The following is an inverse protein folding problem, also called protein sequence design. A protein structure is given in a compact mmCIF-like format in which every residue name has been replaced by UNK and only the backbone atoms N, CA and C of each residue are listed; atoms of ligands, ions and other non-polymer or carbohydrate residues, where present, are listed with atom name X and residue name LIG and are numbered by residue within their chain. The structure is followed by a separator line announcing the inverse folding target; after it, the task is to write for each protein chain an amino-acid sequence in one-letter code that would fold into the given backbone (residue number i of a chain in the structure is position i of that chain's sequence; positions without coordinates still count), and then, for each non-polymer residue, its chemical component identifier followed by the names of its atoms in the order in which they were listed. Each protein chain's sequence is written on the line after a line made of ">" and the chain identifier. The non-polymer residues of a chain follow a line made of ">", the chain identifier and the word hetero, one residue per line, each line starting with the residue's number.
data_IF_040440682999
#
_entry.id   IF_040440682999
#
_cell.length_a   1.000
_cell.length_b   1.000
_cell.length_c   1.000
_cell.angle_alpha   90.00
_cell.angle_beta   90.00
_cell.angle_gamma   90.00
#
_symmetry.space_group_name_H-M   'P 1'
#
loop_
_entity.id
_entity.type
_entity.pdbx_description
1 polymer ?
#
# COMPACT_ATOMS: atom_id res chain seq x y z
N UNK A 1 19.86 -3.01 55.08
CA UNK A 1 20.27 -3.34 53.33
C UNK A 1 20.86 -4.66 52.91
N UNK A 2 19.83 -5.46 52.22
CA UNK A 2 20.78 -7.00 51.60
C UNK A 2 21.90 -6.67 51.25
N UNK A 3 23.41 -7.50 51.70
CA UNK A 3 24.48 -7.71 50.80
C UNK A 3 24.38 -7.80 49.35
N UNK A 4 24.79 -7.41 48.59
CA UNK A 4 25.34 -7.59 47.52
C UNK A 4 25.89 -8.61 47.23
N UNK A 5 25.33 -9.56 46.37
CA UNK A 5 26.17 -10.86 45.84
C UNK A 5 25.57 -11.02 44.75
N UNK A 6 26.85 -10.78 44.47
CA UNK A 6 26.73 -10.96 42.50
C UNK A 6 26.70 -12.03 41.64
N UNK A 7 27.68 -13.59 42.24
CA UNK A 7 27.07 -14.54 41.95
C UNK A 7 25.62 -15.48 42.18
N UNK A 8 25.30 -15.22 43.44
CA UNK A 8 23.89 -15.44 43.64
C UNK A 8 22.87 -14.95 42.33
N UNK A 9 23.10 -13.11 41.86
CA UNK A 9 22.59 -12.44 41.04
C UNK A 9 22.43 -13.10 39.31
N UNK A 10 23.59 -13.30 39.36
CA UNK A 10 24.15 -14.31 37.82
C UNK A 10 23.16 -15.37 37.77
N UNK A 11 23.18 -15.89 38.88
CA UNK A 11 22.50 -17.39 38.96
C UNK A 11 20.84 -17.17 38.76
N UNK A 12 20.22 -16.57 39.68
CA UNK A 12 18.80 -16.15 39.80
C UNK A 12 18.55 -16.03 38.78
N UNK A 13 19.13 -15.05 38.01
CA UNK A 13 18.79 -14.15 36.34
C UNK A 13 18.62 -15.84 35.46
N UNK A 14 19.52 -16.45 34.75
CA UNK A 14 20.06 -17.25 34.48
C UNK A 14 18.87 -18.18 34.46
N UNK A 15 18.89 -18.76 35.67
CA UNK A 15 17.29 -19.81 36.43
C UNK A 15 16.35 -18.94 35.67
N UNK A 16 16.07 -17.79 35.97
CA UNK A 16 14.44 -17.62 35.42
C UNK A 16 14.71 -17.22 34.13
N UNK A 17 15.23 -17.31 33.33
CA UNK A 17 15.14 -16.87 31.63
C UNK A 17 15.77 -18.77 31.10
N UNK A 18 15.90 -19.29 31.78
CA UNK A 18 16.72 -20.89 30.79
C UNK A 18 17.63 -20.62 29.69
N UNK A 19 18.44 -19.62 30.72
CA UNK A 19 19.35 -18.48 29.58
C UNK A 19 20.86 -19.43 29.67
N UNK A 20 21.54 -19.59 28.79
CA UNK A 20 23.07 -20.33 28.45
C UNK A 20 23.92 -19.69 29.38
N UNK A 21 25.23 -20.37 30.22
CA UNK A 21 26.05 -19.38 31.04
C UNK A 21 26.32 -18.21 30.38
N UNK A 22 26.38 -17.10 31.30
CA UNK A 22 26.52 -15.90 31.30
C UNK A 22 28.08 -15.98 30.13
N UNK A 23 28.83 -16.70 30.50
CA UNK A 23 30.16 -17.01 29.34
C UNK A 23 29.72 -16.87 27.79
N UNK A 24 28.65 -17.44 28.03
CA UNK A 24 28.50 -17.69 26.09
C UNK A 24 27.35 -16.77 25.76
N UNK A 25 27.00 -15.61 26.72
CA UNK A 25 26.28 -14.48 26.46
C UNK A 25 26.30 -13.76 25.32
N UNK A 26 25.67 -13.53 23.86
CA UNK A 26 26.09 -12.82 23.06
C UNK A 26 25.56 -11.35 23.32
N UNK A 27 25.57 -10.14 22.64
CA UNK A 27 24.98 -8.61 22.87
C UNK A 27 23.95 -8.79 23.08
N UNK A 28 22.80 -9.86 22.07
CA UNK A 28 21.28 -9.76 22.16
C UNK A 28 21.04 -10.13 23.44
N UNK A 29 21.52 -11.00 23.95
CA UNK A 29 21.32 -11.28 25.92
C UNK A 29 21.26 -10.35 26.69
N UNK A 30 22.60 -9.06 26.81
CA UNK A 30 22.78 -7.83 27.05
C UNK A 30 21.80 -6.78 27.26
N UNK A 31 21.24 -6.78 25.77
CA UNK A 31 20.36 -5.66 25.34
C UNK A 31 19.09 -6.12 25.72
N UNK A 32 18.87 -7.69 25.83
CA UNK A 32 17.26 -7.84 26.87
C UNK A 32 17.44 -7.75 28.04
N UNK A 33 18.49 -8.36 28.45
CA UNK A 33 18.53 -7.78 30.04
C UNK A 33 18.15 -6.49 30.69
N UNK A 34 18.77 -5.84 29.57
CA UNK A 34 18.54 -3.97 30.06
C UNK A 34 17.21 -4.05 30.03
N UNK A 35 17.02 -3.86 29.09
CA UNK A 35 15.14 -3.93 28.64
C UNK A 35 14.63 -4.55 29.55
N UNK A 36 14.54 -5.58 30.38
CA UNK A 36 14.00 -6.35 31.45
C UNK A 36 13.36 -5.37 32.19
N UNK A 37 15.30 -5.41 32.86
CA UNK A 37 15.59 -4.79 34.21
C UNK A 37 14.73 -3.32 34.32
N UNK A 38 14.82 -2.27 33.32
CA UNK A 38 14.41 -1.08 33.07
C UNK A 38 12.53 -1.30 33.15
N UNK A 39 11.94 -1.87 32.26
CA UNK A 39 10.79 -2.46 32.06
C UNK A 39 9.90 -2.96 34.06
N UNK A 40 10.71 -3.54 34.46
CA UNK A 40 10.27 -4.46 35.72
C UNK A 40 10.78 -3.44 36.90
N UNK A 41 12.06 -2.84 36.54
CA UNK A 41 12.53 -1.70 37.76
C UNK A 41 11.99 -0.16 37.80
N UNK A 42 12.12 -0.09 36.33
CA UNK A 42 12.03 1.67 36.25
C UNK A 42 13.38 1.86 35.88
N UNK A 43 14.14 1.06 36.27
CA UNK A 43 15.90 1.81 36.28
C UNK A 43 16.52 1.59 34.93
N UNK A 44 17.20 2.07 34.73
CA UNK A 44 17.88 1.66 33.47
C UNK A 44 19.87 1.39 33.90
N UNK A 45 19.84 0.54 33.36
CA UNK A 45 21.47 -0.03 33.64
C UNK A 45 22.12 -0.86 32.16
N UNK A 46 22.78 0.52 31.30
CA UNK A 46 23.73 0.05 29.76
C UNK A 46 24.50 -1.44 30.03
N UNK A 47 23.91 -1.82 28.64
CA UNK A 47 24.81 -2.70 28.30
C UNK A 47 25.95 -2.81 28.67
N UNK A 48 26.63 -2.49 28.48
CA UNK A 48 28.16 -2.46 28.80
C UNK A 48 28.43 -2.27 30.39
N UNK A 49 27.87 -1.92 31.11
CA UNK A 49 27.54 -1.71 32.75
C UNK A 49 27.55 -3.47 33.16
N UNK A 50 26.28 -4.26 32.34
CA UNK A 50 26.08 -5.59 32.50
C UNK A 50 27.07 -6.30 31.83
N UNK A 51 27.70 -6.37 31.23
CA UNK A 51 28.80 -7.13 30.08
C UNK A 51 30.24 -6.72 31.08
N UNK A 52 30.42 -6.12 32.10
CA UNK A 52 31.05 -6.07 33.15
C UNK A 52 30.77 -6.48 34.36
N UNK A 53 29.41 -6.49 34.79
CA UNK A 53 29.00 -7.32 35.80
C UNK A 53 29.12 -8.88 35.93
N UNK A 54 28.82 -9.44 34.73
CA UNK A 54 28.33 -10.79 34.15
C UNK A 54 30.18 -11.46 33.11
N UNK A 55 31.19 -10.37 33.45
CA UNK A 55 32.28 -10.76 33.30
C UNK A 55 33.13 -10.84 31.71
N UNK A 56 32.32 -10.57 31.00
CA UNK A 56 32.24 -10.42 29.49
C UNK A 56 33.59 -9.50 29.05
N UNK A 57 33.65 -8.41 29.70
CA UNK A 57 34.72 -7.42 29.93
C UNK A 57 35.76 -7.32 30.61
N UNK A 58 36.75 -7.75 30.53
CA UNK A 58 37.95 -7.41 31.38
C UNK A 58 37.93 -6.33 32.09
N UNK A 59 37.52 -6.43 33.98
CA UNK A 59 37.97 -5.25 34.75
C UNK A 59 39.20 -5.50 35.23
N UNK A 60 40.05 -4.18 35.80
CA UNK A 60 41.64 -4.44 36.61
C UNK A 60 41.58 -5.11 37.79
N UNK A 61 40.47 -5.29 38.55
CA UNK A 61 39.97 -6.03 40.12
C UNK A 61 39.75 -7.35 39.65
N UNK A 62 39.94 -8.55 39.99
CA UNK A 62 39.37 -9.94 40.38
C UNK A 62 37.70 -9.74 40.86
N UNK A 63 37.71 -8.71 41.76
CA UNK A 63 36.44 -8.77 42.57
C UNK A 63 35.53 -7.56 41.52
N UNK A 64 35.27 -7.51 40.81
CA UNK A 64 34.81 -6.17 40.33
C UNK A 64 33.28 -6.24 41.34
N UNK A 65 32.85 -4.76 41.67
CA UNK A 65 31.33 -4.69 42.43
C UNK A 65 31.08 -3.01 41.70
N UNK A 66 29.84 -3.26 41.15
CA UNK A 66 29.21 -2.31 39.88
C UNK A 66 28.82 -1.06 41.38
N UNK A 67 28.75 0.40 40.37
CA UNK A 67 27.93 0.80 41.29
C UNK A 67 27.22 0.89 42.17
N UNK A 68 26.73 1.83 43.16
CA UNK A 68 25.65 1.65 44.49
C UNK A 68 24.30 1.52 43.73
N UNK A 69 23.97 2.36 42.62
CA UNK A 69 23.02 2.40 41.92
C UNK A 69 22.96 0.96 40.60
N UNK A 70 23.36 0.39 40.43
CA UNK A 70 23.59 -1.51 39.62
C UNK A 70 23.00 -1.99 40.59
N UNK A 71 23.65 -1.65 41.73
CA UNK A 71 23.32 -3.08 42.73
C UNK A 71 22.39 -3.15 43.52
N UNK A 72 21.83 -1.66 43.26
CA UNK A 72 20.12 -1.23 44.05
C UNK A 72 19.23 -1.72 42.72
N UNK A 73 19.28 -1.34 41.67
CA UNK A 73 18.86 -1.88 40.52
C UNK A 73 18.32 -3.34 40.19
N UNK A 74 19.57 -3.96 40.34
CA UNK A 74 20.05 -5.35 39.60
C UNK A 74 19.24 -6.03 41.46
N UNK A 75 19.44 -5.77 42.48
CA UNK A 75 18.40 -6.29 43.99
C UNK A 75 17.02 -5.95 43.63
N UNK A 76 16.15 -4.87 43.27
CA UNK A 76 15.65 -4.60 43.26
C UNK A 76 14.26 -5.59 41.73
N UNK A 77 15.41 -5.58 41.00
CA UNK A 77 14.79 -7.00 39.94
C UNK A 77 14.65 -8.23 40.03
N UNK A 78 15.60 -8.74 40.97
CA UNK A 78 15.73 -9.94 41.35
C UNK A 78 14.99 -10.51 42.33
N UNK A 79 14.07 -9.02 43.32
CA UNK A 79 12.85 -9.15 44.34
C UNK A 79 11.63 -9.06 43.72
N UNK A 80 11.59 -8.51 42.31
CA UNK A 80 10.92 -8.50 41.82
C UNK A 80 10.57 -9.66 41.16
N UNK A 81 11.36 -10.63 40.52
CA UNK A 81 11.42 -12.28 40.11
C UNK A 81 11.05 -12.78 40.98
N UNK A 82 11.58 -12.61 42.50
CA UNK A 82 11.40 -13.42 43.64
C UNK A 82 9.23 -13.45 44.07
N UNK A 83 8.98 -11.99 43.97
CA UNK A 83 7.37 -11.82 43.92
C UNK A 83 6.56 -12.53 42.82
N UNK A 84 7.26 -12.87 41.81
CA UNK A 84 6.91 -13.85 40.86
C UNK A 84 6.38 -14.98 41.17
N UNK A 85 6.70 -15.81 42.31
CA UNK A 85 7.60 -17.22 42.74
C UNK A 85 6.67 -17.59 44.25
N UNK A 86 6.56 -16.27 44.94
CA UNK A 86 5.97 -16.81 46.30
C UNK A 86 4.20 -16.54 46.18
N UNK A 87 3.24 -16.06 44.92
CA UNK A 87 2.13 -16.74 45.10
C UNK A 87 1.88 -18.27 45.44
N UNK A 88 2.17 -17.95 46.50
CA UNK A 88 1.43 -19.52 47.46
C UNK A 88 -0.07 -18.99 47.69
N UNK A 89 -0.78 -19.81 47.19
CA UNK A 89 -1.84 -20.10 46.83
C UNK A 89 -2.89 -19.86 48.23
N UNK A 90 -2.79 -18.59 49.34
CA UNK A 90 -3.26 -18.11 49.96
C UNK A 90 -4.97 -18.38 49.33
N UNK A 91 -5.71 -19.56 49.97
CA UNK A 91 -7.08 -19.57 49.89
C UNK A 91 -7.79 -18.89 50.55
N UNK A 92 -7.69 -17.98 50.74
CA UNK A 92 -8.47 -16.66 51.25
C UNK A 92 -9.92 -16.66 50.34
N UNK A 93 -10.63 -17.05 51.33
CA UNK A 93 -12.45 -17.83 50.82
C UNK A 93 -13.06 -15.90 51.15
N UNK A 94 -12.77 -15.18 50.76
CA UNK A 94 -13.34 -14.05 51.13
C UNK A 94 -14.98 -14.06 50.71
N UNK A 95 -15.47 -13.14 52.17
CA UNK A 95 -16.93 -13.92 52.42
C UNK A 95 -17.65 -13.20 50.65
N UNK A 96 -18.65 -13.98 50.49
CA UNK A 96 -19.48 -13.93 49.31
C UNK A 96 -19.78 -12.87 48.91
N UNK A 97 -20.01 -11.71 49.81
CA UNK A 97 -20.65 -10.11 49.59
C UNK A 97 -19.57 -9.61 48.57
N UNK A 98 -18.57 -9.15 49.13
CA UNK A 98 -17.11 -8.40 48.33
C UNK A 98 -17.07 -8.99 46.54
N UNK A 99 -17.25 -10.68 46.40
CA UNK A 99 -17.39 -10.93 44.90
C UNK A 99 -18.77 -10.43 44.41
N UNK A 100 -19.64 -10.12 45.04
CA UNK A 100 -20.72 -9.11 44.25
C UNK A 100 -20.64 -8.30 43.86
N UNK A 101 -20.17 -6.89 44.94
CA UNK A 101 -19.98 -6.08 45.05
C UNK A 101 -18.85 -5.58 43.95
N UNK A 102 -17.56 -6.51 43.89
CA UNK A 102 -16.59 -6.37 42.72
C UNK A 102 -17.12 -6.48 41.65
N UNK A 103 -18.48 -7.51 41.19
CA UNK A 103 -18.90 -8.03 40.13
C UNK A 103 -19.81 -6.69 39.54
N UNK A 104 -20.42 -5.82 40.69
CA UNK A 104 -21.21 -4.56 40.19
C UNK A 104 -20.33 -3.74 39.62
N UNK A 105 -18.99 -3.47 40.61
CA UNK A 105 -18.61 -2.25 40.49
C UNK A 105 -17.79 -2.83 38.83
N UNK A 106 -17.26 -4.32 38.07
CA UNK A 106 -16.96 -4.37 36.96
C UNK A 106 -17.98 -3.87 36.08
N UNK A 107 -19.52 -4.51 36.43
CA UNK A 107 -20.31 -3.96 35.59
C UNK A 107 -20.97 -2.85 34.73
N UNK A 108 -20.65 -2.00 36.18
CA UNK A 108 -20.66 -0.35 35.81
C UNK A 108 -19.23 -0.14 35.48
N UNK A 109 -18.34 -0.41 35.28
CA UNK A 109 -17.31 0.41 34.58
C UNK A 109 -16.96 -0.32 33.32
N UNK A 110 -16.89 -1.18 32.99
CA UNK A 110 -17.02 -2.01 31.95
C UNK A 110 -17.90 -1.04 30.88
N UNK A 111 -19.50 -1.25 31.00
CA UNK A 111 -20.48 -0.64 29.88
C UNK A 111 -19.81 1.31 30.33
N UNK A 112 -19.33 1.67 31.22
CA UNK A 112 -18.91 3.05 31.20
C UNK A 112 -18.05 2.97 30.46
N UNK A 113 -16.53 2.68 30.37
CA UNK A 113 -15.77 2.24 29.81
C UNK A 113 -16.20 2.17 27.84
N UNK A 114 -16.70 1.33 27.63
CA UNK A 114 -17.81 1.41 26.76
C UNK A 114 -18.24 2.15 26.13
N UNK A 115 -19.00 3.00 27.19
CA UNK A 115 -19.87 3.96 26.41
C UNK A 115 -18.73 5.01 25.93
N UNK A 116 -18.09 5.77 26.97
CA UNK A 116 -16.63 6.25 26.16
C UNK A 116 -16.12 6.25 25.44
N UNK A 117 -15.54 4.89 25.03
CA UNK A 117 -15.14 4.91 23.85
C UNK A 117 -15.71 4.60 22.61
N UNK A 118 -17.49 4.37 22.81
CA UNK A 118 -18.22 4.34 22.12
C UNK A 118 -19.26 5.24 22.22
N UNK A 119 -18.73 6.40 22.71
CA UNK A 119 -19.73 7.34 22.54
C UNK A 119 -19.89 7.21 21.35
N UNK A 120 -21.32 7.34 20.79
CA UNK A 120 -21.87 8.02 19.21
C UNK A 120 -20.94 9.13 18.88
N UNK A 121 -20.08 8.99 18.28
CA UNK A 121 -19.62 10.49 17.63
C UNK A 121 -21.00 11.02 17.02
N UNK A 122 -21.72 12.26 17.58
CA UNK A 122 -22.73 12.69 16.98
C UNK A 122 -22.48 12.49 15.81
N UNK A 123 -22.69 12.50 14.45
CA UNK A 123 -22.73 12.13 13.35
C UNK A 123 -23.52 13.20 13.10
N UNK A 124 -22.78 14.56 12.96
CA UNK A 124 -23.42 15.90 12.46
C UNK A 124 -24.45 15.43 11.08
N UNK A 125 -25.50 15.70 11.13
CA UNK A 125 -26.17 15.04 10.08
C UNK A 125 -25.99 15.84 9.36
N UNK A 126 -25.35 15.34 8.16
CA UNK A 126 -24.88 16.18 6.37
C UNK A 126 -24.98 15.46 5.43
N UNK A 127 -26.03 15.96 4.62
CA UNK A 127 -26.27 14.87 2.94
C UNK A 127 -24.67 15.33 2.09
N UNK A 128 -24.53 14.16 0.91
CA UNK A 128 -23.58 14.53 0.32
C UNK A 128 -23.79 13.36 -0.70
N UNK A 129 -23.96 13.72 -1.75
CA UNK A 129 -24.15 12.28 -2.62
C UNK A 129 -24.00 12.99 -4.02
N UNK A 130 -23.78 12.42 -4.92
CA UNK A 130 -23.77 12.36 -6.21
C UNK A 130 -25.08 12.14 -7.16
N UNK A 131 -25.71 12.75 -8.37
CA UNK A 131 -26.28 12.36 -8.93
C UNK A 131 -26.27 11.18 -9.45
N UNK A 132 -24.99 11.35 -10.37
CA UNK A 132 -25.02 10.17 -11.56
C UNK A 132 -23.17 10.32 -11.37
N UNK A 133 -23.01 8.54 -10.80
CA UNK A 133 -21.79 8.59 -10.59
C UNK A 133 -20.27 7.88 -11.58
N UNK A 134 -21.46 7.64 -13.03
CA UNK A 134 -20.48 7.40 -14.02
C UNK A 134 -20.92 8.06 -15.34
N UNK A 135 -20.21 8.61 -16.08
CA UNK A 135 -20.44 8.86 -17.38
C UNK A 135 -19.57 8.70 -18.63
N UNK A 136 -19.69 8.83 -19.51
CA UNK A 136 -18.62 9.14 -21.22
C UNK A 136 -17.81 10.44 -20.54
N UNK A 137 -16.72 10.61 -20.73
CA UNK A 137 -16.28 11.46 -20.34
C UNK A 137 -16.32 12.31 -21.44
N UNK A 138 -16.39 13.90 -21.96
CA UNK A 138 -16.45 14.76 -21.01
C UNK A 138 -17.49 15.06 -19.88
N UNK A 139 -17.38 14.94 -18.61
CA UNK A 139 -18.34 14.63 -18.01
C UNK A 139 -18.60 15.94 -16.49
N UNK A 140 -19.98 16.62 -16.57
CA UNK A 140 -20.26 17.42 -15.36
C UNK A 140 -20.91 16.32 -14.47
N UNK A 141 -20.21 15.82 -13.22
CA UNK A 141 -20.95 15.41 -12.29
C UNK A 141 -21.38 16.51 -11.26
N UNK A 142 -22.89 16.35 -10.85
CA UNK A 142 -23.86 17.47 -9.96
C UNK A 142 -24.01 16.90 -8.71
N UNK A 143 -23.00 17.29 -7.48
CA UNK A 143 -22.89 16.71 -6.14
C UNK A 143 -24.20 17.85 -5.37
N UNK A 144 -24.88 17.02 -4.84
CA UNK A 144 -25.94 17.70 -3.56
C UNK A 144 -25.44 17.68 -2.45
N UNK A 145 -25.81 18.20 -1.45
CA UNK A 145 -24.52 18.33 -0.41
C UNK A 145 -25.94 19.40 0.55
N UNK A 146 -25.71 19.04 2.06
CA UNK A 146 -26.26 19.83 3.31
C UNK A 146 -25.05 19.65 4.50
N UNK A 147 -24.30 20.62 3.82
CA UNK A 147 -23.10 21.01 5.52
C UNK A 147 -24.19 21.91 6.16
N UNK A 148 -24.74 22.26 6.74
CA UNK A 148 -25.41 23.28 7.00
C UNK A 148 -25.53 23.45 8.95
N UNK A 149 -25.19 22.11 9.37
CA UNK A 149 -25.43 21.44 10.67
C UNK A 149 -23.81 21.23 11.14
N UNK A 150 -22.74 21.26 10.28
CA UNK A 150 -21.25 21.01 10.64
C UNK A 150 -20.60 22.27 10.98
N UNK A 151 -20.55 22.67 11.99
CA UNK A 151 -19.96 23.76 12.51
C UNK A 151 -18.32 23.96 12.04
N UNK A 152 -17.56 23.68 11.82
CA UNK A 152 -16.34 23.62 10.96
C UNK A 152 -16.45 24.05 9.74
N UNK A 153 -15.69 24.63 8.57
CA UNK A 153 -15.23 24.54 7.63
C UNK A 153 -15.13 23.17 6.41
N UNK A 154 -16.20 22.98 5.76
CA UNK A 154 -16.18 22.21 4.97
C UNK A 154 -15.63 22.15 3.32
N UNK A 155 -14.94 21.15 3.12
CA UNK A 155 -14.15 21.15 2.02
C UNK A 155 -14.10 19.75 1.29
N UNK A 156 -14.45 20.15 -0.38
CA UNK A 156 -14.56 18.96 -1.31
C UNK A 156 -13.13 18.84 -2.50
N UNK A 157 -12.49 17.85 -2.46
CA UNK A 157 -11.59 17.11 -3.06
C UNK A 157 -11.75 16.56 -4.11
N UNK A 158 -12.38 17.36 -5.67
CA UNK A 158 -13.34 16.35 -6.61
C UNK A 158 -12.11 16.08 -7.72
N UNK A 159 -10.69 16.12 -7.42
CA UNK A 159 -9.86 15.34 -8.78
C UNK A 159 -8.45 15.79 -7.71
N UNK A 160 -7.28 14.85 -7.23
CA UNK A 160 -6.44 15.01 -6.59
C UNK A 160 -5.80 16.19 -6.65
N UNK A 161 -5.77 17.05 -5.59
CA UNK A 161 -4.88 18.48 -5.38
C UNK A 161 -5.57 19.58 -5.69
N UNK A 162 -6.70 19.40 -5.74
CA UNK A 162 -8.02 20.65 -5.94
C UNK A 162 -9.03 20.69 -4.48
N UNK A 163 -8.22 21.36 -3.60
CA UNK A 163 -9.73 21.75 -2.32
C UNK A 163 -11.07 22.98 -3.18
N UNK A 164 -12.13 22.48 -2.60
CA UNK A 164 -13.03 23.78 -3.04
C UNK A 164 -14.15 23.61 -1.48
N UNK A 165 -14.03 24.70 -0.91
CA UNK A 165 -15.32 24.93 -0.29
C UNK A 165 -16.38 25.39 -0.10
N UNK A 166 -17.28 24.33 0.83
CA UNK A 166 -18.56 24.03 0.26
C UNK A 166 -19.13 25.02 1.18
N UNK A 167 -19.74 26.42 0.62
CA UNK A 167 -20.56 26.82 1.80
C UNK A 167 -21.64 26.59 2.25
N UNK A 168 -22.22 26.86 3.22
CA UNK A 168 -23.64 25.94 4.05
C UNK A 168 -24.93 26.37 3.58
N UNK A 169 -25.08 27.46 2.87
CA UNK A 169 -26.02 28.18 2.50
C UNK A 169 -26.36 27.52 1.15
N UNK A 170 -25.34 27.04 0.16
CA UNK A 170 -25.29 26.28 -0.98
C UNK A 170 -25.91 24.58 -1.00
N UNK A 171 -26.75 24.23 -1.68
CA UNK A 171 -27.23 22.99 -1.94
C UNK A 171 -26.26 21.96 -2.97
N UNK A 172 -25.47 22.42 -3.58
CA UNK A 172 -25.26 22.19 -5.09
C UNK A 172 -23.46 22.33 -5.39
N UNK A 173 -22.30 21.85 -6.09
CA UNK A 173 -21.55 21.85 -6.29
C UNK A 173 -21.23 21.11 -7.49
N UNK A 174 -21.02 21.31 -8.90
CA UNK A 174 -20.75 20.96 -9.78
C UNK A 174 -19.07 20.63 -9.72
N UNK A 175 -18.75 19.74 -11.05
CA UNK A 175 -17.52 19.36 -11.54
C UNK A 175 -17.03 18.62 -12.77
N UNK A 176 -16.42 19.18 -13.66
CA UNK A 176 -16.28 18.65 -15.03
C UNK A 176 -15.17 17.95 -14.92
N UNK A 177 -15.15 16.85 -15.18
CA UNK A 177 -13.93 15.80 -15.74
C UNK A 177 -13.97 15.56 -17.23
N UNK A 178 -13.08 16.32 -17.48
CA UNK A 178 -12.75 16.34 -18.61
C UNK A 178 -12.06 15.13 -19.36
N UNK A 179 -11.32 14.51 -18.57
CA UNK A 179 -10.88 12.72 -19.15
C UNK A 179 -11.50 11.88 -18.53
N UNK A 180 -11.22 10.45 -19.07
CA UNK A 180 -11.46 9.35 -18.40
C UNK A 180 -10.26 8.89 -17.30
N UNK A 181 -11.32 8.42 -16.26
CA UNK A 181 -10.13 8.11 -14.94
C UNK A 181 -11.44 7.23 -13.88
N UNK A 182 -10.34 7.17 -12.64
CA UNK A 182 -11.10 6.60 -11.52
C UNK A 182 -11.45 7.99 -10.44
N UNK A 183 -12.00 8.45 -9.59
CA UNK A 183 -11.82 9.39 -9.06
C UNK A 183 -12.58 9.42 -7.70
N UNK A 184 -11.77 9.32 -6.61
CA UNK A 184 -12.01 9.32 -5.26
C UNK A 184 -12.41 10.73 -4.63
N UNK A 185 -14.10 11.32 -4.88
CA UNK A 185 -14.74 12.59 -4.16
C UNK A 185 -14.56 12.88 -2.99
N UNK A 186 -13.35 13.50 -2.06
CA UNK A 186 -13.61 12.93 -0.69
C UNK A 186 -14.40 14.97 -0.41
N UNK A 187 -15.31 14.60 0.70
CA UNK A 187 -15.98 15.27 1.84
C UNK A 187 -15.21 15.24 2.83
N UNK A 188 -14.46 16.41 3.12
CA UNK A 188 -14.09 16.30 4.83
C UNK A 188 -13.29 18.06 5.43
N UNK A 189 -13.49 17.88 6.46
CA UNK A 189 -13.41 18.92 7.28
C UNK A 189 -11.54 18.89 8.06
N UNK A 190 -10.76 20.07 8.06
CA UNK A 190 -9.80 20.28 8.42
C UNK A 190 -9.22 19.17 9.71
N UNK A 191 -9.99 18.61 10.59
CA UNK A 191 -10.15 17.31 11.50
C UNK A 191 -10.40 16.33 10.88
N UNK A 192 -10.82 16.07 9.79
CA UNK A 192 -11.25 14.11 9.23
C UNK A 192 -12.25 14.44 7.84
N UNK A 193 -11.86 13.31 7.73
CA UNK A 193 -13.01 12.52 6.76
C UNK A 193 -14.13 12.44 6.97
N UNK A 194 -15.03 13.12 6.30
CA UNK A 194 -16.72 13.02 6.19
C UNK A 194 -17.33 11.78 5.30
N UNK A 195 -16.91 11.66 4.22
CA UNK A 195 -17.46 10.63 3.29
C UNK A 195 -16.34 10.73 2.05
N UNK A 196 -16.65 9.29 1.62
CA UNK A 196 -15.94 9.42 0.22
C UNK A 196 -16.90 8.47 -0.84
N UNK A 197 -16.93 9.40 -2.08
CA UNK A 197 -17.78 8.72 -3.28
C UNK A 197 -17.07 8.54 -4.41
N UNK A 198 -17.07 7.52 -5.09
CA UNK A 198 -16.11 7.43 -6.16
C UNK A 198 -17.23 8.11 -7.23
N UNK A 199 -16.34 8.62 -8.55
CA UNK A 199 -16.35 8.64 -9.52
C UNK A 199 -15.93 8.31 -10.67
N UNK A 200 -16.39 7.44 -11.53
CA UNK A 200 -16.03 6.86 -12.63
C UNK A 200 -16.15 7.45 -14.14
N UNK A 201 -15.32 7.77 -14.82
CA UNK A 201 -15.70 8.64 -16.20
C UNK A 201 -14.58 7.94 -17.34
N UNK A 202 -15.36 7.57 -18.05
CA UNK A 202 -14.72 6.42 -19.38
C UNK A 202 -14.84 7.07 -20.65
N UNK A 203 -14.27 6.36 -21.83
CA UNK A 203 -14.27 7.01 -23.27
C UNK A 203 -14.06 5.48 -23.79
N UNK A 204 -14.29 4.98 -24.90
CA UNK A 204 -14.16 3.63 -26.06
C UNK A 204 -12.46 3.66 -26.23
N UNK A 205 -11.77 4.61 -25.78
CA UNK A 205 -10.66 5.18 -26.02
C UNK A 205 -9.32 4.26 -25.22
N UNK A 206 -8.17 4.87 -25.55
CA UNK A 206 -7.09 4.61 -24.53
C UNK A 206 -6.48 6.32 -24.24
N UNK A 207 -6.54 6.82 -23.22
CA UNK A 207 -5.54 7.77 -22.92
C UNK A 207 -4.15 7.47 -22.58
N UNK A 208 -3.44 8.07 -22.98
CA UNK A 208 -1.95 8.13 -23.05
C UNK A 208 -1.17 9.57 -22.77
N UNK A 209 0.10 9.31 -22.14
CA UNK A 209 0.67 10.51 -20.86
C UNK A 209 1.97 10.09 -20.55
N UNK A 210 2.67 11.44 -20.20
CA UNK A 210 3.73 11.17 -19.46
C UNK A 210 3.87 11.70 -18.16
N UNK A 211 4.51 11.48 -16.88
CA UNK A 211 5.45 11.69 -16.43
C UNK A 211 6.55 12.52 -16.86
N UNK A 212 6.95 13.20 -16.33
CA UNK A 212 7.99 13.57 -16.87
C UNK A 212 8.97 13.98 -14.88
N UNK A 213 10.17 13.63 -15.24
CA UNK A 213 10.92 13.53 -13.76
C UNK A 213 10.45 12.94 -12.70
N UNK A 214 10.07 11.66 -13.15
CA UNK A 214 9.04 10.93 -12.00
C UNK A 214 7.91 11.52 -11.16
N UNK A 215 7.11 13.08 -11.39
CA UNK A 215 6.21 13.05 -10.75
C UNK A 215 5.29 13.12 -11.10
N UNK A 216 4.14 13.01 -10.41
CA UNK A 216 2.47 12.80 -10.62
C UNK A 216 2.02 13.65 -10.93
N UNK A 217 2.12 14.96 -10.26
CA UNK A 217 1.65 15.83 -10.32
C UNK A 217 2.06 17.02 -11.37
N UNK A 218 2.99 16.12 -12.45
CA UNK A 218 3.18 17.03 -13.58
C UNK A 218 2.86 15.76 -15.05
N UNK A 219 1.53 14.96 -14.60
CA UNK A 219 1.44 14.41 -15.95
C UNK A 219 1.05 15.27 -16.80
N UNK A 220 1.23 14.88 -17.83
CA UNK A 220 1.09 15.51 -19.40
C UNK A 220 0.72 14.49 -20.26
N UNK A 221 -0.50 14.74 -20.77
CA UNK A 221 -1.54 13.73 -21.36
C UNK A 221 -1.26 13.94 -23.10
N UNK A 222 -1.47 13.19 -23.78
CA UNK A 222 -0.95 13.78 -25.24
C UNK A 222 -2.16 13.58 -25.84
N UNK A 223 -2.66 14.97 -26.63
CA UNK A 223 -3.80 15.33 -26.83
C UNK A 223 -3.63 14.23 -28.61
N UNK A 224 -3.04 13.79 -29.08
CA UNK A 224 -3.34 13.40 -30.59
C UNK A 224 -2.94 12.09 -30.12
N UNK A 225 -3.61 10.68 -30.87
CA UNK A 225 -3.81 9.57 -30.64
C UNK A 225 -2.54 9.27 -31.90
N UNK A 226 -2.44 9.72 -32.77
CA UNK A 226 -1.46 9.08 -33.62
C UNK A 226 -0.43 9.66 -33.09
N UNK A 227 -0.07 10.10 -32.21
CA UNK A 227 1.14 10.04 -31.46
C UNK A 227 1.98 8.75 -30.95
N UNK A 228 0.75 7.93 -30.33
CA UNK A 228 0.98 6.72 -29.93
C UNK A 228 0.17 5.53 -30.46
N UNK A 229 -0.66 5.68 -31.69
CA UNK A 229 -1.03 4.73 -32.36
C UNK A 229 -0.40 4.80 -33.67
N UNK A 230 1.04 3.69 -33.30
CA UNK A 230 1.90 3.78 -34.96
C UNK A 230 0.91 2.49 -35.53
N UNK A 231 1.69 2.42 -36.53
CA UNK A 231 1.31 1.38 -37.93
C UNK A 231 1.39 -0.02 -37.20
N UNK A 232 2.34 -0.38 -36.90
CA UNK A 232 3.03 -1.62 -36.21
C UNK A 232 2.89 -1.84 -34.72
N UNK A 233 2.78 -0.96 -33.70
CA UNK A 233 2.81 -0.73 -31.95
C UNK A 233 2.14 0.33 -31.44
N UNK A 234 2.25 0.09 -30.49
CA UNK A 234 1.11 1.13 -29.77
C UNK A 234 2.34 1.55 -28.76
N UNK A 235 3.47 2.58 -28.91
CA UNK A 235 4.15 3.51 -27.97
C UNK A 235 4.26 5.27 -28.68
N UNK A 236 5.21 5.56 -27.72
CA UNK A 236 5.17 7.33 -27.96
C UNK A 236 6.17 7.49 -28.57
N UNK A 237 7.05 7.73 -29.56
CA UNK A 237 8.38 8.13 -30.05
C UNK A 237 8.52 8.77 -29.04
N UNK A 238 10.36 8.05 -28.59
CA UNK A 238 11.33 9.16 -27.62
C UNK A 238 11.71 10.23 -28.19
N UNK A 239 11.88 10.34 -29.70
CA UNK A 239 12.34 11.57 -29.86
C UNK A 239 11.38 12.72 -29.76
N UNK A 240 9.99 12.48 -30.15
CA UNK A 240 9.03 13.17 -30.09
C UNK A 240 8.41 13.49 -28.93
N UNK A 241 8.51 12.49 -27.70
CA UNK A 241 8.52 12.77 -26.35
C UNK A 241 9.31 14.04 -26.07
N UNK A 242 10.49 13.85 -26.81
CA UNK A 242 11.50 14.96 -26.02
C UNK A 242 10.91 16.66 -26.73
N UNK A 243 9.69 16.80 -27.67
CA UNK A 243 9.44 17.64 -27.74
C UNK A 243 8.85 18.60 -27.18
N UNK A 244 8.00 17.74 -26.65
CA UNK A 244 6.41 18.03 -25.82
C UNK A 244 6.69 18.70 -24.73
N UNK A 245 7.66 17.84 -23.85
CA UNK A 245 8.35 18.17 -22.22
C UNK A 245 9.35 19.40 -22.16
N UNK A 246 8.97 20.35 -22.10
CA UNK A 246 9.49 21.53 -21.66
C UNK A 246 10.89 21.62 -20.52
N UNK A 247 10.60 20.39 -19.35
CA UNK A 247 11.62 19.99 -18.66
C UNK A 247 12.05 18.89 -18.58
N UNK A 248 12.86 18.04 -20.36
CA UNK A 248 13.20 16.83 -19.90
C UNK A 248 14.74 16.71 -19.32
N UNK A 249 14.74 16.29 -18.07
CA UNK A 249 15.42 15.48 -17.40
C UNK A 249 15.13 14.07 -18.06
N UNK A 250 16.16 13.23 -18.06
CA UNK A 250 16.12 11.74 -18.32
C UNK A 250 15.58 10.89 -18.48
N UNK A 251 14.62 11.55 -17.32
CA UNK A 251 13.73 10.48 -16.47
C UNK A 251 12.07 10.42 -16.76
N UNK A 252 11.57 9.68 -17.28
CA UNK A 252 10.11 9.85 -17.62
C UNK A 252 9.72 8.40 -17.22
N UNK A 253 8.36 8.47 -16.98
CA UNK A 253 7.28 7.53 -17.31
C UNK A 253 6.21 7.78 -18.53
N UNK A 254 6.34 6.66 -19.64
CA UNK A 254 5.10 6.68 -19.87
C UNK A 254 3.68 6.20 -19.83
N UNK A 255 2.83 6.40 -19.68
CA UNK A 255 1.45 6.05 -18.67
C UNK A 255 0.57 5.54 -20.40
N UNK A 256 -0.22 4.54 -20.63
CA UNK A 256 -1.04 4.27 -21.22
C UNK A 256 -2.35 3.43 -20.34
N UNK A 257 -3.89 3.98 -20.53
CA UNK A 257 -5.10 3.69 -19.89
C UNK A 257 -6.09 3.43 -20.42
N UNK A 258 -6.72 2.40 -20.16
CA UNK A 258 -8.23 2.52 -20.79
C UNK A 258 -9.29 1.87 -19.40
N UNK A 259 -10.23 3.39 -19.74
CA UNK A 259 -11.53 3.13 -18.17
C UNK A 259 -12.83 2.83 -18.89
N UNK A 260 -13.38 2.22 -18.53
CA UNK A 260 -14.24 1.15 -19.09
C UNK A 260 -14.99 0.37 -18.15
N UNK A 261 -16.42 0.40 -17.73
CA UNK A 261 -17.20 -0.02 -17.05
C UNK A 261 -17.42 -1.35 -17.52
N UNK A 262 -16.51 -2.53 -17.69
CA UNK A 262 -16.62 -4.00 -18.50
C UNK A 262 -17.88 -4.60 -17.90
N UNK A 263 -18.25 -4.73 -16.56
CA UNK A 263 -19.36 -5.53 -15.83
C UNK A 263 -19.35 -6.37 -15.83
N UNK A 264 -17.31 -6.72 -15.54
CA UNK A 264 -16.81 -8.39 -15.24
C UNK A 264 -16.00 -8.25 -14.14
N UNK A 265 -16.14 -9.51 -13.32
CA UNK A 265 -15.75 -9.30 -11.76
C UNK A 265 -14.10 -9.50 -12.26
N UNK A 266 -12.90 -8.26 -11.97
CA UNK A 266 -11.40 -8.65 -11.52
C UNK A 266 -11.18 -10.36 -10.30
N UNK A 267 -12.19 -10.56 -9.87
CA UNK A 267 -11.74 -11.96 -9.03
C UNK A 267 -12.21 -13.66 -9.85
N UNK A 268 -12.73 -13.22 -11.26
CA UNK A 268 -12.98 -14.21 -12.17
C UNK A 268 -12.15 -13.75 -13.40
N UNK A 269 -10.84 -13.79 -14.11
CA UNK A 269 -10.63 -12.87 -15.01
C UNK A 269 -9.65 -13.56 -15.83
N UNK A 270 -9.84 -13.15 -16.90
CA UNK A 270 -7.87 -14.06 -17.66
C UNK A 270 -7.49 -12.37 -18.21
N UNK A 271 -6.37 -12.28 -18.02
CA UNK A 271 -5.68 -11.42 -18.71
C UNK A 271 -4.77 -11.83 -19.10
N UNK A 272 -4.40 -10.85 -20.83
CA UNK A 272 -2.82 -11.42 -21.38
C UNK A 272 -3.04 -10.29 -22.01
N UNK A 273 -1.46 -9.77 -22.19
CA UNK A 273 -0.73 -9.01 -22.98
C UNK A 273 0.87 -9.32 -23.06
N UNK A 274 1.05 -8.97 -24.57
CA UNK A 274 2.40 -8.51 -25.27
C UNK A 274 2.83 -7.06 -24.93
N UNK A 275 4.48 -7.08 -24.43
CA UNK A 275 4.72 -5.85 -23.98
C UNK A 275 6.24 -5.86 -24.24
N UNK A 276 6.77 -4.52 -24.46
CA UNK A 276 8.29 -4.89 -24.23
C UNK A 276 8.48 -3.14 -23.80
N UNK A 277 9.70 -2.74 -23.12
CA UNK A 277 10.26 -1.64 -23.01
C UNK A 277 11.85 -2.50 -22.45
N UNK A 278 12.79 -1.36 -23.62
CA UNK A 278 14.36 -1.48 -23.22
C UNK A 278 14.94 -0.66 -23.31
N UNK A 279 16.59 -0.85 -23.40
CA UNK A 279 17.58 0.41 -24.09
C UNK A 279 16.99 1.40 -25.12
N UNK A 280 16.12 0.46 -26.19
CA UNK A 280 15.62 1.13 -28.00
C UNK A 280 14.35 2.02 -27.30
N UNK A 281 13.41 1.23 -26.17
CA UNK A 281 12.57 2.43 -25.71
C UNK A 281 12.80 3.67 -25.23
N UNK A 282 14.22 4.21 -25.57
CA UNK A 282 14.19 5.42 -24.96
C UNK A 282 14.68 4.89 -22.78
N UNK A 283 14.66 3.73 -22.40
CA UNK A 283 14.53 3.37 -21.04
C UNK A 283 16.07 3.55 -20.79
N UNK A 284 16.38 4.11 -19.04
CA UNK A 284 17.63 4.37 -18.69
C UNK A 284 18.00 3.47 -18.19
N UNK A 285 17.33 2.80 -17.03
CA UNK A 285 18.10 1.80 -16.25
C UNK A 285 16.42 1.04 -15.82
N UNK A 286 17.03 -0.30 -15.79
CA UNK A 286 16.01 -1.32 -15.14
C UNK A 286 14.71 -1.65 -15.97
N UNK A 287 14.38 -0.63 -16.80
CA UNK A 287 13.06 -0.96 -18.23
C UNK A 287 11.61 -1.48 -17.56
N UNK A 288 11.65 -0.73 -16.31
CA UNK A 288 10.49 -1.46 -15.54
C UNK A 288 9.17 -1.22 -16.53
N UNK A 289 8.49 -2.58 -16.16
CA UNK A 289 7.00 -2.52 -16.30
C UNK A 289 6.15 -2.61 -15.28
N UNK A 290 4.90 -1.47 -15.34
CA UNK A 290 4.42 -1.99 -14.75
C UNK A 290 2.76 -2.36 -15.35
N UNK A 291 1.86 -2.81 -14.85
CA UNK A 291 0.72 -3.55 -15.23
C UNK A 291 -0.65 -3.42 -14.03
N UNK A 292 -1.23 -2.51 -14.42
CA UNK A 292 -1.97 -2.27 -13.27
C UNK A 292 -4.07 -2.78 -13.81
N UNK A 293 -4.84 -3.72 -13.29
CA UNK A 293 -6.02 -3.75 -13.15
C UNK A 293 -6.55 -3.11 -12.17
N UNK A 294 -7.48 -2.72 -12.29
CA UNK A 294 -8.44 -1.81 -10.82
C UNK A 294 -9.70 -1.75 -11.16
N UNK A 295 -9.94 -2.73 -10.50
CA UNK A 295 -11.59 -2.90 -10.09
C UNK A 295 -12.24 -1.95 -8.89
N UNK A 296 -13.35 -2.29 -8.80
CA UNK A 296 -14.38 -1.44 -7.97
C UNK A 296 -13.69 -1.55 -6.57
N UNK A 297 -13.12 -2.31 -6.28
CA UNK A 297 -12.88 -2.40 -4.52
C UNK A 297 -11.45 -3.02 -4.34
N UNK A 298 -10.88 -3.47 -5.65
CA UNK A 298 -9.41 -3.46 -5.57
C UNK A 298 -8.35 -3.56 -6.68
N UNK A 299 -7.21 -3.69 -6.42
CA UNK A 299 -6.57 -3.92 -7.57
C UNK A 299 -5.11 -4.94 -7.77
N UNK A 300 -5.07 -5.08 -9.14
CA UNK A 300 -3.80 -5.98 -9.47
C UNK A 300 -2.79 -4.76 -9.97
N UNK A 301 -1.53 -4.94 -9.33
CA UNK A 301 -0.28 -4.39 -10.11
C UNK A 301 0.77 -5.11 -9.53
N UNK A 302 1.30 -5.27 -11.16
CA UNK A 302 2.63 -5.88 -11.25
C UNK A 302 3.93 -5.03 -11.76
N UNK A 303 5.35 -4.78 -10.88
CA UNK A 303 5.97 -4.31 -11.97
C UNK A 303 7.15 -5.34 -11.95
N UNK A 304 7.64 -5.42 -13.33
CA UNK A 304 8.80 -6.20 -13.85
C UNK A 304 9.66 -5.46 -13.84
N UNK A 305 10.94 -6.05 -13.81
CA UNK A 305 12.33 -5.47 -13.72
C UNK A 305 13.16 -6.20 -14.90
N UNK A 306 14.34 -5.50 -15.34
CA UNK A 306 15.64 -6.07 -16.24
C UNK A 306 16.52 -7.21 -14.53
N UNK A 307 16.70 -8.36 -14.96
CA UNK A 307 17.89 -8.92 -14.22
C UNK A 307 18.99 -7.72 -13.64
N UNK A 308 18.48 -8.54 -12.15
CA UNK A 308 19.54 -7.81 -11.76
C UNK A 308 18.72 -6.65 -10.81
N UNK A 309 17.50 -5.97 -10.83
CA UNK A 309 16.39 -5.47 -10.73
C UNK A 309 15.56 -5.50 -9.83
N UNK A 310 15.66 -6.79 -8.85
CA UNK A 310 14.93 -7.25 -8.10
C UNK A 310 14.23 -6.39 -6.74
N UNK A 311 15.21 -5.97 -6.33
CA UNK A 311 14.78 -5.05 -5.58
C UNK A 311 13.62 -3.84 -6.11
N UNK A 312 13.51 -3.36 -7.03
CA UNK A 312 12.40 -2.39 -7.59
C UNK A 312 11.16 -3.23 -8.02
N UNK A 313 11.03 -4.62 -7.82
CA UNK A 313 10.16 -4.99 -8.31
C UNK A 313 8.78 -5.18 -7.57
N UNK A 314 7.75 -4.52 -7.79
CA UNK A 314 6.26 -4.68 -6.69
C UNK A 314 5.13 -5.73 -7.42
N UNK A 315 4.68 -6.22 -6.42
CA UNK A 315 3.25 -7.00 -6.27
C UNK A 315 2.48 -6.71 -5.82
N UNK A 316 1.11 -5.85 -6.31
CA UNK A 316 -0.10 -6.19 -5.49
C UNK A 316 -1.43 -7.03 -5.52
N UNK A 317 -1.99 -7.34 -5.09
CA UNK A 317 -3.28 -8.25 -5.23
C UNK A 317 -3.81 -7.70 -4.03
N UNK A 318 -5.12 -7.15 -4.14
CA UNK A 318 -6.07 -6.79 -3.06
C UNK A 318 -5.38 -6.13 -1.84
N UNK A 319 -5.76 -6.54 -0.57
CA UNK A 319 -4.96 -6.01 0.71
C UNK A 319 -3.47 -6.12 0.38
N UNK A 320 -2.85 -7.37 -0.45
CA UNK A 320 -1.34 -8.16 -0.44
C UNK A 320 -0.69 -6.83 -1.28
N UNK A 321 0.53 -6.27 -0.30
CA UNK A 321 0.93 -5.46 -1.00
C UNK A 321 2.94 -6.30 -0.95
N UNK A 322 3.35 -6.68 -1.96
CA UNK A 322 4.80 -6.93 -1.75
C UNK A 322 5.86 -6.09 -2.62
N UNK A 323 7.09 -5.87 -2.11
CA UNK A 323 7.87 -5.10 -2.73
C UNK A 323 9.34 -6.02 -2.70
N UNK A 324 10.23 -5.31 -3.59
CA UNK A 324 11.77 -6.21 -3.41
C UNK A 324 13.00 -5.77 -2.33
N UNK A 325 12.66 -4.74 -2.08
CA UNK A 325 13.17 -4.63 -0.78
C UNK A 325 13.24 -5.36 0.39
N UNK A 326 11.88 -5.75 0.72
CA UNK A 326 11.13 -6.82 1.84
C UNK A 326 11.66 -8.01 1.47
N UNK A 327 11.13 -8.44 0.78
CA UNK A 327 10.57 -9.61 0.00
C UNK A 327 11.12 -10.19 -1.40
N UNK A 328 10.84 -11.62 -1.44
CA UNK A 328 11.62 -12.04 -2.95
C UNK A 328 10.83 -12.19 -3.48
N UNK A 329 11.24 -11.26 -4.86
CA UNK A 329 10.48 -10.78 -5.93
C UNK A 329 11.50 -11.48 -7.25
N UNK A 330 12.14 -11.93 -7.04
CA UNK A 330 13.45 -12.13 -8.38
C UNK A 330 12.56 -12.58 -9.44
N UNK A 331 11.41 -13.59 -9.36
CA UNK A 331 10.62 -13.58 -10.34
C UNK A 331 9.96 -12.69 -10.91
N UNK A 332 10.29 -11.58 -10.83
CA UNK A 332 9.79 -10.23 -11.75
C UNK A 332 11.11 -10.00 -12.48
N UNK A 333 12.06 -10.09 -12.09
CA UNK A 333 13.80 -9.50 -12.54
C UNK A 333 13.79 -10.49 -13.90
N UNK A 334 13.46 -9.90 -15.19
CA UNK A 334 13.30 -11.22 -16.45
C UNK A 334 14.15 -10.03 -17.47
N UNK A 335 14.94 -11.27 -18.08
CA UNK A 335 15.28 -10.39 -19.69
C UNK A 335 14.30 -9.61 -20.35
N UNK A 336 14.95 -8.76 -20.08
CA UNK A 336 13.51 -7.67 -21.08
C UNK A 336 13.97 -7.06 -22.44
N UNK A 337 15.47 -7.84 -23.57
CA UNK A 337 15.89 -7.62 -24.39
C UNK A 337 15.02 -8.22 -25.49
N UNK A 338 13.77 -8.62 -25.05
CA UNK A 338 13.06 -8.94 -26.29
C UNK A 338 11.56 -8.97 -25.75
N UNK A 339 9.95 -9.10 -26.56
CA UNK A 339 8.84 -9.17 -26.04
C UNK A 339 8.28 -10.16 -24.62
N UNK A 340 7.78 -9.88 -23.79
CA UNK A 340 6.80 -10.12 -22.90
C UNK A 340 5.58 -10.42 -22.66
N UNK A 341 5.42 -11.84 -23.14
CA UNK A 341 4.11 -12.30 -22.87
C UNK A 341 3.20 -12.76 -21.28
N UNK A 342 3.27 -11.61 -21.56
CA UNK A 342 2.35 -11.38 -19.43
C UNK A 342 1.22 -12.23 -19.27
N UNK A 343 0.67 -12.93 -18.70
CA UNK A 343 -0.63 -13.79 -18.76
C UNK A 343 -1.22 -13.52 -16.74
N UNK A 344 -1.91 -12.70 -16.45
CA UNK A 344 -2.73 -13.00 -15.37
C UNK A 344 -3.89 -13.41 -15.07
N UNK A 345 -4.22 -14.94 -14.41
CA UNK A 345 -5.49 -15.36 -13.92
C UNK A 345 -5.76 -15.14 -12.31
N UNK A 346 -7.08 -14.56 -12.39
CA UNK A 346 -8.10 -14.65 -11.23
C UNK A 346 -8.96 -15.10 -11.35
N UNK A 347 -8.78 -16.29 -10.10
CA UNK A 347 -10.22 -17.25 -9.95
C UNK A 347 -9.79 -17.43 -8.25
N UNK A 348 -11.59 -17.32 -7.37
CA UNK A 348 -11.68 -17.80 -6.41
C UNK A 348 -10.75 -17.45 -5.46
N UNK A 349 -10.53 -15.50 -5.67
CA UNK A 349 -9.66 -15.03 -4.85
C UNK A 349 -8.14 -15.93 -4.63
N UNK A 350 -7.73 -16.41 -5.50
CA UNK A 350 -6.32 -16.76 -5.94
C UNK A 350 -5.98 -15.85 -7.25
N UNK A 351 -4.61 -15.78 -7.25
CA UNK A 351 -4.02 -15.10 -8.67
C UNK A 351 -3.05 -16.00 -9.07
N UNK A 352 -2.82 -16.08 -10.53
CA UNK A 352 -1.70 -16.73 -10.45
C UNK A 352 -0.89 -15.43 -12.40
N UNK A 353 0.26 -15.66 -12.15
CA UNK A 353 0.86 -14.64 -12.80
C UNK A 353 1.60 -15.62 -13.75
N UNK A 354 1.76 -15.70 -15.23
CA UNK A 354 2.36 -16.68 -16.13
C UNK A 354 3.52 -15.25 -16.98
N UNK A 355 4.40 -15.85 -17.47
CA UNK A 355 5.26 -15.66 -18.19
C UNK A 355 5.67 -16.45 -19.29
N UNK A 356 5.54 -15.89 -20.29
CA UNK A 356 5.52 -17.24 -21.90
C UNK A 356 5.49 -18.18 -21.37
N UNK A 357 4.38 -18.31 -21.00
CA UNK A 357 3.44 -19.56 -20.45
C UNK A 357 3.56 -20.35 -19.43
N UNK A 358 4.81 -19.91 -18.30
CA UNK A 358 5.08 -20.32 -16.96
C UNK A 358 4.84 -19.87 -16.22
N UNK A 359 4.22 -20.43 -14.88
CA UNK A 359 3.68 -19.88 -13.87
C UNK A 359 4.96 -19.06 -12.83
N UNK A 360 5.03 -18.02 -12.73
CA UNK A 360 6.53 -17.20 -11.93
C UNK A 360 6.21 -16.94 -10.76
N UNK A 361 4.30 -16.67 -10.51
CA UNK A 361 4.44 -15.84 -9.23
C UNK A 361 2.80 -16.85 -8.68
N UNK A 362 2.08 -16.76 -7.69
CA UNK A 362 1.33 -17.01 -7.17
C UNK A 362 0.59 -16.87 -5.95
N UNK A 363 -0.61 -16.05 -5.31
CA UNK A 363 -1.06 -15.53 -4.37
C UNK A 363 -2.63 -15.90 -4.03
N UNK A 364 -2.92 -16.36 -3.00
CA UNK A 364 -4.31 -16.16 -2.16
C UNK A 364 -4.52 -14.58 -1.88
N UNK A 365 -5.63 -13.85 -1.87
CA UNK A 365 -5.77 -12.40 -1.16
C UNK A 365 -7.62 -13.08 -0.64
N UNK A 366 -7.68 -11.91 0.41
CA UNK A 366 -9.04 -12.00 1.16
C UNK A 366 -10.12 -11.25 0.06
N UNK A 367 -9.71 -9.34 0.14
CA UNK A 367 -10.50 -8.62 -0.30
C UNK A 367 -11.02 -8.73 -1.48
N UNK A 368 -12.59 -8.86 -2.24
CA UNK A 368 -12.78 -8.64 -4.08
C UNK A 368 -12.28 -8.05 -4.42
N UNK A 369 -11.69 -7.98 -5.80
CA UNK A 369 -11.02 -6.57 -6.67
C UNK A 369 -12.40 -5.76 -7.56
N UNK A 370 -13.73 -6.43 -7.32
CA UNK A 370 -14.69 -5.97 -7.89
C UNK A 370 -14.44 -6.62 -9.10
N UNK A 371 -15.40 -5.73 -9.94
CA UNK A 371 -15.42 -4.97 -10.97
C UNK A 371 -14.06 -4.43 -11.71
N UNK A 372 -13.82 -5.08 -12.84
CA UNK A 372 -12.78 -4.21 -13.73
C UNK A 372 -13.27 -2.61 -14.19
N UNK A 373 -12.27 -1.70 -13.91
CA UNK A 373 -12.92 -0.65 -13.78
C UNK A 373 -11.54 0.23 -14.96
N UNK A 374 -10.68 -0.14 -14.85
CA UNK A 374 -9.23 0.33 -15.38
C UNK A 374 -8.37 -0.67 -15.81
N UNK A 375 -7.57 -0.65 -17.21
CA UNK A 375 -6.08 -1.58 -17.76
C UNK A 375 -5.12 0.15 -17.80
N UNK A 376 -4.17 -0.14 -16.98
CA UNK A 376 -3.24 0.49 -17.19
C UNK A 376 -1.72 0.14 -17.33
N UNK A 377 -0.90 0.82 -18.16
CA UNK A 377 0.05 0.56 -18.70
C UNK A 377 1.13 1.84 -17.99
N UNK A 378 2.48 1.52 -17.66
CA UNK A 378 3.43 2.27 -17.07
C UNK A 378 4.51 1.66 -17.36
N UNK A 379 5.49 2.71 -18.36
CA UNK A 379 6.88 2.03 -18.39
C UNK A 379 7.73 3.17 -18.24
N UNK A 380 8.84 2.67 -17.81
CA UNK A 380 10.15 3.99 -17.43
C UNK A 380 10.34 3.78 -18.73
N UNK A 381 10.59 5.21 -19.17
CA UNK A 381 10.68 4.93 -20.76
C UNK A 381 9.24 4.85 -21.42
N UNK A 382 10.07 4.97 -22.64
CA UNK A 382 8.38 4.54 -23.68
C UNK A 382 8.21 3.03 -24.24
N UNK A 383 7.85 2.32 -23.53
CA UNK A 383 7.61 0.81 -23.98
C UNK A 383 6.23 0.82 -24.72
N UNK A 384 6.73 -0.40 -25.42
CA UNK A 384 5.09 -0.88 -26.59
C UNK A 384 4.73 -1.72 -25.95
N UNK A 385 3.29 -1.72 -26.32
CA UNK A 385 2.06 -2.79 -26.54
C UNK A 385 1.83 -3.08 -27.96
N UNK A 386 2.20 -4.88 -27.47
CA UNK A 386 1.35 -5.48 -29.52
C UNK A 386 0.13 -5.66 -29.21
N UNK A 387 -0.34 -6.14 -27.50
CA UNK A 387 -1.99 -6.86 -27.40
C UNK A 387 -2.17 -6.91 -26.56
N UNK A 388 -3.22 -7.05 -26.05
CA UNK A 388 -4.18 -7.11 -24.99
C UNK A 388 -5.32 -7.80 -25.35
N UNK A 389 -5.70 -8.92 -24.32
CA UNK A 389 -7.01 -10.02 -24.92
C UNK A 389 -7.45 -10.13 -23.10
N UNK A 390 -8.73 -10.11 -22.76
CA UNK A 390 -9.64 -10.10 -21.62
C UNK A 390 -10.46 -11.48 -21.67
N UNK A 391 -10.49 -12.18 -20.94
CA UNK A 391 -11.41 -13.15 -20.86
C UNK A 391 -12.22 -13.33 -19.41
N UNK A 392 -13.34 -13.66 -19.71
CA UNK A 392 -14.50 -14.22 -18.36
C UNK A 392 -13.95 -15.51 -18.04
N UNK A 393 -14.67 -15.69 -16.71
CA UNK A 393 -15.03 -17.18 -15.95
C UNK A 393 -15.30 -18.38 -16.84
N UNK A 394 -16.29 -17.52 -18.55
CA UNK A 394 -16.21 -18.79 -19.33
C UNK A 394 -15.53 -19.15 -20.23
N UNK A 395 -14.11 -18.21 -20.17
CA UNK A 395 -13.30 -18.07 -20.97
C UNK A 395 -13.68 -17.33 -22.45
N UNK A 396 -14.76 -17.18 -22.50
CA UNK A 396 -15.39 -15.76 -23.55
C UNK A 396 -14.30 -14.55 -23.55
N UNK A 397 -13.83 -13.94 -25.17
CA UNK A 397 -13.37 -12.92 -24.96
C UNK A 397 -14.14 -11.62 -24.88
N UNK A 398 -13.88 -11.00 -24.19
CA UNK A 398 -14.96 -9.60 -23.91
C UNK A 398 -14.20 -8.49 -24.36
N UNK A 399 -13.05 -8.93 -24.31
CA UNK A 399 -12.55 -7.37 -25.03
C UNK A 399 -11.01 -7.60 -25.56
N UNK A 400 -10.68 -7.32 -26.79
CA UNK A 400 -9.30 -7.17 -27.12
C UNK A 400 -9.00 -6.47 -28.01
N UNK A 401 -7.50 -5.92 -27.90
CA UNK A 401 -7.16 -4.79 -28.74
C UNK A 401 -5.43 -5.41 -29.35
N UNK A 402 -5.14 -5.09 -30.55
CA UNK A 402 -4.27 -5.83 -31.53
C UNK A 402 -3.41 -4.67 -31.90
N UNK A 403 -3.71 -3.26 -31.36
CA UNK A 403 -3.19 -1.81 -31.60
C UNK A 403 -2.98 -2.03 -33.33
N UNK A 404 -2.87 -2.89 -33.83
CA UNK A 404 -2.26 -2.24 -35.53
C UNK A 404 -3.47 -1.36 -36.27
N UNK A 405 -3.10 -0.26 -36.42
CA UNK A 405 -3.69 0.77 -37.09
C UNK A 405 -4.09 -0.37 -38.51
N UNK A 406 -5.40 -0.29 -38.63
CA UNK A 406 -6.14 -0.72 -40.10
C UNK A 406 -6.47 0.59 -41.22
N UNK A 407 -5.45 0.42 -41.76
CA UNK A 407 -5.63 1.23 -42.74
C UNK A 407 -6.54 1.08 -43.74
N UNK A 408 -7.88 0.35 -43.67
CA UNK A 408 -8.83 0.27 -44.41
C UNK A 408 -9.73 1.76 -43.96
N UNK A 409 -9.93 2.64 -42.91
CA UNK A 409 -10.73 3.88 -42.95
C UNK A 409 -9.98 5.10 -43.48
N UNK A 410 -8.64 5.37 -43.84
CA UNK A 410 -8.08 6.60 -44.21
C UNK A 410 -8.53 6.95 -45.36
N UNK A 411 -8.85 5.61 -46.58
CA UNK A 411 -9.35 5.87 -48.09
C UNK A 411 -10.71 6.38 -48.30
N UNK A 412 -11.53 6.53 -47.30
CA UNK A 412 -13.21 7.13 -47.47
C UNK A 412 -12.77 8.59 -47.19
N UNK A 413 -12.22 8.99 -46.54
CA UNK A 413 -12.31 10.49 -46.59
C UNK A 413 -11.13 11.36 -47.55
N UNK A 414 -10.48 11.26 -48.67
CA UNK A 414 -9.63 11.96 -49.12
C UNK A 414 -9.85 11.31 -50.59
N UNK A 415 -11.66 11.64 -50.96
CA UNK A 415 -12.22 11.72 -52.40
C UNK A 415 -13.62 12.47 -52.72
N UNK A 416 -13.47 13.42 -51.42
CA UNK A 416 -14.46 14.61 -51.31
C UNK A 416 -14.16 16.22 -51.51
N UNK A 417 -13.31 16.60 -52.20
CA UNK A 417 -13.53 17.96 -52.56
C UNK A 417 -13.55 17.93 -54.29
N UNK A 418 -14.58 18.98 -54.18
CA UNK A 418 -15.57 19.07 -55.33
C UNK A 418 -14.13 20.20 -56.18
N UNK A 419 -14.14 20.12 -57.20
CA UNK A 419 -13.87 21.42 -58.34
C UNK A 419 -14.26 22.31 -58.42
#
# INVERSE_FOLDING_TARGET
>A
MKKFDPDKIKRLIVESYNWPNPEEWTNFHFKELSKRIEEKTGDRISEETLKRVFGKRKVSSENYLPQAFTQHALNKYIDSLAKKESSKSLKINPPKIYRIYFLLILVILVPGLIVIKYRPFQTEAFLFSCEKKQDEAPFTATFKYDVSKIKDSVFCSFNHNQETFLPPDKKMVNYFYSEPGIYNVFLYTRAKTLDTIPIITWRKEWVAGCYPNNQAELFEPFQDQNFYRLEHFFYSPTEELKTLVTNWQANYWTSYRYTYPFEKSLDSLTFQTRVQNNATSGSLSCYDIDIALTGEAGVVNLRFTQLKCSRYATFQVSEKKLDGEFNDLSAFSVDMSDWLDVKVSTKNNHIQIFLDGEVIFESDYVYSLGKLLEIKYSFFGSGKIDSIELKDKQNNIFYSNDFNKNISTLNKKASILPD
#
